data_IF_090130348121
#
_entry.id   IF_090130348121
#
_cell.length_a   1.000
_cell.length_b   1.000
_cell.length_c   1.000
_cell.angle_alpha   90.00
_cell.angle_beta   90.00
_cell.angle_gamma   90.00
#
_symmetry.space_group_name_H-M   'P 1'
#
loop_
_entity.id
_entity.type
_entity.pdbx_description
1 polymer ?
#
# COMPACT_ATOMS: atom_id res chain seq x y z
N UNK A 1 21.93 -1.64 -3.78
CA UNK A 1 22.38 -2.74 -3.18
C UNK A 1 21.45 -3.77 -3.77
N UNK A 2 22.25 -5.09 -4.20
CA UNK A 2 21.18 -5.78 -4.63
C UNK A 2 20.20 -7.01 -3.92
N UNK A 3 20.25 -6.78 -2.65
CA UNK A 3 19.81 -7.71 -1.80
C UNK A 3 18.82 -7.16 -0.89
N UNK A 4 18.55 -5.54 -0.89
CA UNK A 4 17.79 -5.10 -0.02
C UNK A 4 16.48 -5.57 0.23
N UNK A 5 15.64 -6.02 0.70
CA UNK A 5 14.19 -6.09 0.93
C UNK A 5 13.73 -4.86 1.79
N UNK A 6 13.33 -3.87 1.71
CA UNK A 6 12.31 -2.83 2.36
C UNK A 6 11.71 -3.68 3.75
N UNK A 7 11.75 -3.21 4.69
CA UNK A 7 10.88 -3.99 5.53
C UNK A 7 9.07 -3.12 5.51
N UNK A 8 8.31 -4.51 5.39
CA UNK A 8 6.95 -3.59 4.71
C UNK A 8 5.97 -3.77 6.37
N UNK A 9 5.68 -2.83 6.27
CA UNK A 9 4.88 -2.80 7.56
C UNK A 9 3.26 -2.47 7.27
N UNK A 10 2.52 -3.58 7.80
CA UNK A 10 1.13 -3.11 7.90
C UNK A 10 0.24 -2.07 9.06
N UNK A 11 -0.34 -1.40 8.87
CA UNK A 11 -0.62 -1.17 9.87
C UNK A 11 -2.45 -1.04 9.72
N UNK A 12 -3.03 -1.29 11.48
CA UNK A 12 -3.81 -1.95 11.05
C UNK A 12 -5.68 -1.12 10.97
N UNK A 13 -6.27 -0.66 9.83
CA UNK A 13 -6.90 0.20 9.31
C UNK A 13 -8.65 -0.48 9.41
N UNK A 14 -9.61 -0.06 9.97
CA UNK A 14 -10.81 -0.17 10.05
C UNK A 14 -11.02 -1.02 9.33
N UNK A 15 -11.35 -2.36 9.12
CA UNK A 15 -12.23 -3.20 8.27
C UNK A 15 -11.61 -3.21 6.66
N UNK A 16 -9.91 -3.51 7.15
CA UNK A 16 -9.23 -4.13 6.15
C UNK A 16 -7.93 -4.35 6.37
N UNK A 17 -7.11 -5.68 5.84
CA UNK A 17 -6.40 -6.38 6.55
C UNK A 17 -5.24 -6.72 5.18
N UNK A 18 -4.43 -6.09 5.36
CA UNK A 18 -3.54 -6.10 4.37
C UNK A 18 -2.58 -7.77 4.27
N UNK A 19 -2.09 -8.40 3.23
CA UNK A 19 -1.48 -9.51 3.20
C UNK A 19 -0.31 -9.34 2.84
N UNK A 20 0.84 -9.43 3.89
CA UNK A 20 2.30 -9.10 3.78
C UNK A 20 2.89 -9.79 2.95
N UNK A 21 2.42 -11.27 2.98
CA UNK A 21 2.83 -12.22 2.18
C UNK A 21 2.68 -12.28 0.79
N UNK A 22 1.69 -11.45 0.26
CA UNK A 22 1.28 -11.45 -0.97
C UNK A 22 1.26 -9.96 -1.67
N UNK A 23 2.11 -8.89 -0.55
CA UNK A 23 2.10 -7.74 -1.36
C UNK A 23 3.89 -7.98 -1.17
N UNK A 24 4.06 -7.04 -1.90
CA UNK A 24 6.01 -6.27 -2.42
C UNK A 24 5.73 -4.63 -2.73
N UNK A 25 6.83 -4.46 -3.32
CA UNK A 25 6.89 -3.51 -3.67
C UNK A 25 6.30 -2.53 -4.49
N UNK A 26 5.72 -3.36 -5.70
CA UNK A 26 4.83 -2.93 -6.87
C UNK A 26 3.37 -3.36 -6.14
N UNK A 27 2.75 -4.31 -5.53
CA UNK A 27 1.36 -4.60 -5.11
C UNK A 27 1.11 -4.43 -3.71
N UNK A 28 0.01 -4.35 -3.43
CA UNK A 28 -0.59 -4.24 -2.00
C UNK A 28 -1.61 -5.09 -1.49
N UNK A 29 -1.96 -6.28 -1.38
CA UNK A 29 -3.01 -7.53 -1.54
C UNK A 29 -3.40 -6.63 -0.17
N UNK A 30 -5.26 -6.87 -0.65
CA UNK A 30 -6.15 -6.68 0.67
C UNK A 30 -7.11 -7.54 0.82
N UNK A 31 -7.43 -8.21 1.83
CA UNK A 31 -8.12 -9.61 2.49
C UNK A 31 -9.35 -8.59 3.27
N UNK A 32 -10.31 -9.36 3.27
CA UNK A 32 -11.73 -9.17 4.18
C UNK A 32 -12.33 -8.01 4.25
N UNK A 33 -12.10 -7.64 2.55
CA UNK A 33 -12.64 -6.49 2.34
C UNK A 33 -14.79 -6.36 1.93
N UNK A 34 -15.25 -4.97 2.28
CA UNK A 34 -16.69 -4.83 2.51
C UNK A 34 -16.63 -4.01 1.86
N UNK A 35 -18.26 -4.22 1.33
CA UNK A 35 -18.61 -2.84 0.30
C UNK A 35 -18.27 -1.18 0.70
N UNK A 36 -18.63 -0.84 1.93
CA UNK A 36 -17.64 0.59 2.44
C UNK A 36 -16.42 0.71 2.10
N UNK A 37 -15.35 -0.44 1.81
CA UNK A 37 -14.06 -0.11 1.49
C UNK A 37 -13.82 0.18 0.08
N UNK A 38 -15.18 0.03 -1.12
CA UNK A 38 -15.17 1.15 -1.87
C UNK A 38 -14.65 2.22 -1.85
N UNK A 39 -13.78 2.83 -2.76
CA UNK A 39 -13.16 3.90 -2.75
C UNK A 39 -12.02 4.23 -3.69
N UNK A 40 -11.20 5.76 -3.59
CA UNK A 40 -10.06 6.18 -3.68
C UNK A 40 -8.62 5.94 -2.92
N UNK A 41 -7.32 4.88 -4.09
CA UNK A 41 -6.60 4.43 -2.93
C UNK A 41 -5.27 5.08 -3.28
N UNK A 42 -4.56 5.06 -2.43
CA UNK A 42 -3.37 5.82 -3.08
C UNK A 42 -2.43 4.97 -2.51
N UNK A 43 -1.33 5.15 -3.17
CA UNK A 43 0.28 4.61 -3.21
C UNK A 43 0.60 6.05 -3.10
N UNK A 44 1.82 6.11 -2.07
CA UNK A 44 2.78 7.25 -1.94
C UNK A 44 4.17 6.85 -1.95
N UNK A 45 5.26 7.32 -2.43
CA UNK A 45 6.73 6.67 -2.21
C UNK A 45 7.28 8.04 -2.33
N UNK A 46 8.38 7.83 -0.95
CA UNK A 46 8.67 9.23 -0.67
C UNK A 46 10.47 8.68 -0.06
N UNK A 47 11.23 9.42 -0.74
CA UNK A 47 12.66 8.97 -0.40
C UNK A 47 13.38 9.69 0.72
N UNK A 48 14.41 9.36 1.32
CA UNK A 48 15.04 9.92 2.88
C UNK A 48 15.94 11.09 2.37
N UNK A 49 16.60 12.39 3.37
CA UNK A 49 17.19 13.55 2.86
C UNK A 49 18.85 13.15 2.08
N UNK A 50 19.08 13.86 1.32
CA UNK A 50 18.61 15.56 1.70
C UNK A 50 17.58 16.07 0.61
N UNK A 51 16.95 15.10 -0.34
CA UNK A 51 16.20 15.56 -1.09
C UNK A 51 14.93 15.21 -0.81
N UNK A 52 13.69 15.19 -0.46
CA UNK A 52 12.30 14.50 0.00
C UNK A 52 11.32 14.77 -1.00
N UNK A 53 12.29 13.65 -2.21
CA UNK A 53 11.11 13.39 -3.47
C UNK A 53 10.20 12.31 -2.99
N UNK A 54 8.49 12.61 -3.39
CA UNK A 54 7.59 12.18 -3.19
C UNK A 54 6.77 12.05 -4.11
N UNK A 55 6.72 10.78 -4.70
CA UNK A 55 5.83 10.38 -5.77
C UNK A 55 4.34 9.66 -5.44
N UNK A 56 3.29 9.96 -5.99
CA UNK A 56 2.20 9.49 -5.45
C UNK A 56 0.98 9.09 -6.82
N UNK A 57 0.51 7.91 -6.51
CA UNK A 57 -0.68 7.54 -7.67
C UNK A 57 -1.63 6.97 -6.78
N UNK A 58 -3.18 7.54 -7.66
CA UNK A 58 -4.22 7.24 -6.68
C UNK A 58 -4.90 6.37 -8.20
N UNK A 59 -5.95 5.26 -7.34
CA UNK A 59 -6.36 4.51 -8.39
C UNK A 59 -8.15 4.47 -7.58
N UNK A 60 -9.40 4.07 -8.13
CA UNK A 60 -10.63 3.38 -7.71
C UNK A 60 -10.69 2.07 -7.90
N UNK A 61 -11.23 1.88 -6.47
CA UNK A 61 -11.56 0.26 -6.40
C UNK A 61 -12.85 0.26 -6.30
N UNK A 62 -13.66 -0.78 -6.61
CA UNK A 62 -15.18 -1.05 -6.32
C UNK A 62 -14.66 -2.40 -5.40
N UNK A 63 -15.53 -2.65 -4.45
CA UNK A 63 -16.18 -4.10 -3.95
C UNK A 63 -17.26 -4.27 -4.40
N UNK A 64 -17.32 -5.55 -5.26
CA UNK A 64 -19.19 -5.80 -5.69
C UNK A 64 -19.20 -7.15 -4.86
#
# INVERSE_FOLDING_TARGET
MPDYKPESRAVKTSGIAVDLQKSDMNQVTLNNLQFNNSGNYKCEVSTEGPNFDTDAKNSNMTVM
#
